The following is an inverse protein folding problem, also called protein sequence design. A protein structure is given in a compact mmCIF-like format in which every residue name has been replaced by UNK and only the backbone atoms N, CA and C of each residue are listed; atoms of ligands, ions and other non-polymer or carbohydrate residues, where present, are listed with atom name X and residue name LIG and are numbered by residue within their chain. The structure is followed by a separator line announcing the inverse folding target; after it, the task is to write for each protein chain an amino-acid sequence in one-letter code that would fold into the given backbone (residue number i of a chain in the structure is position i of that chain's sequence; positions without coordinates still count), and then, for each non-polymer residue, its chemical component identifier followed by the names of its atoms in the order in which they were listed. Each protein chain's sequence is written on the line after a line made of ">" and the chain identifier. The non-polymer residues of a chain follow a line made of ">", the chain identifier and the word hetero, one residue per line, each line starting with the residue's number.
data_IF_612391195310
#
_entry.id   IF_612391195310
#
_cell.length_a   1.000
_cell.length_b   1.000
_cell.length_c   1.000
_cell.angle_alpha   90.00
_cell.angle_beta   90.00
_cell.angle_gamma   90.00
#
_symmetry.space_group_name_H-M   'P 1'
#
loop_
_entity.id
_entity.type
_entity.pdbx_description
1 polymer ?
#
# COMPACT_ATOMS: atom_id res chain seq x y z
N UNK A 1 -36.83 36.71 52.84
CA UNK A 1 -35.99 36.87 51.15
C UNK A 1 -34.40 36.19 51.46
N UNK A 2 -34.23 35.19 50.86
CA UNK A 2 -34.24 34.54 49.27
C UNK A 2 -33.51 33.37 49.87
N UNK A 3 -34.59 32.03 49.61
CA UNK A 3 -34.29 30.81 50.02
C UNK A 3 -33.75 30.40 48.18
N UNK A 4 -32.87 30.13 48.24
CA UNK A 4 -32.29 29.54 46.61
C UNK A 4 -32.64 28.02 46.76
N UNK A 5 -33.67 27.89 46.07
CA UNK A 5 -33.79 26.44 45.47
C UNK A 5 -32.77 26.00 44.12
N UNK A 6 -31.67 24.96 44.92
CA UNK A 6 -30.54 24.40 43.43
C UNK A 6 -31.43 23.60 43.11
N UNK A 7 -32.15 23.46 41.61
CA UNK A 7 -32.35 22.86 40.86
C UNK A 7 -31.96 21.38 41.40
N UNK A 8 -32.84 20.20 41.29
CA UNK A 8 -32.90 18.77 41.00
C UNK A 8 -32.28 18.50 39.51
N UNK A 9 -31.15 18.14 39.37
CA UNK A 9 -30.76 17.79 37.95
C UNK A 9 -30.86 15.51 37.83
N UNK A 10 -32.41 15.78 37.60
CA UNK A 10 -32.87 14.24 37.75
C UNK A 10 -31.53 13.53 36.48
N UNK A 11 -30.36 12.38 37.16
CA UNK A 11 -29.89 11.24 36.53
C UNK A 11 -30.83 10.56 35.95
N UNK A 12 -31.09 10.52 34.64
CA UNK A 12 -31.67 9.50 33.84
C UNK A 12 -31.06 8.66 33.36
N UNK A 13 -31.16 6.98 33.58
CA UNK A 13 -30.19 6.16 33.42
C UNK A 13 -30.20 5.69 32.09
N UNK A 14 -28.86 5.91 31.07
CA UNK A 14 -29.05 5.80 29.80
C UNK A 14 -28.74 4.39 29.71
N UNK A 15 -29.38 3.32 29.51
CA UNK A 15 -29.12 2.03 29.57
C UNK A 15 -29.89 2.00 27.92
N UNK A 16 -29.47 1.70 26.95
CA UNK A 16 -29.85 1.90 25.38
C UNK A 16 -28.41 1.36 24.91
N UNK A 17 -28.79 -0.06 24.33
CA UNK A 17 -27.95 -0.50 23.41
C UNK A 17 -27.79 0.13 22.13
N UNK A 18 -26.82 0.97 22.10
CA UNK A 18 -26.77 1.32 21.25
C UNK A 18 -25.73 0.28 19.81
N UNK A 19 -26.36 -0.21 18.81
CA UNK A 19 -25.28 -0.57 17.98
C UNK A 19 -24.01 -0.40 17.60
N UNK A 20 -22.78 -0.89 18.18
CA UNK A 20 -21.55 -1.26 18.46
C UNK A 20 -21.34 -1.04 16.68
N UNK A 21 -21.57 -0.25 15.95
CA UNK A 21 -20.66 0.22 14.19
C UNK A 21 -19.80 -0.88 14.39
N UNK A 22 -20.29 -2.63 14.25
CA UNK A 22 -18.69 -3.25 13.77
C UNK A 22 -18.54 -3.03 12.30
N UNK A 23 -17.34 -2.24 12.25
CA UNK A 23 -16.53 -2.02 11.08
C UNK A 23 -16.41 -3.53 10.70
N UNK A 24 -16.34 -4.09 10.21
CA UNK A 24 -16.14 -5.47 9.73
C UNK A 24 -14.70 -5.49 8.12
N UNK A 25 -14.03 -5.66 8.90
CA UNK A 25 -12.75 -4.86 8.16
C UNK A 25 -12.13 -6.54 7.25
N UNK A 26 -13.03 -7.32 6.70
CA UNK A 26 -12.78 -8.19 5.97
C UNK A 26 -12.04 -7.50 4.56
N UNK A 27 -10.92 -7.55 4.99
CA UNK A 27 -9.85 -7.16 3.84
C UNK A 27 -9.74 -8.46 3.11
N UNK A 28 -10.01 -8.60 2.05
CA UNK A 28 -9.77 -9.40 1.54
C UNK A 28 -8.49 -9.37 1.12
N UNK A 29 -7.47 -10.39 1.77
CA UNK A 29 -6.23 -10.62 1.56
C UNK A 29 -6.56 -11.15 0.14
N UNK A 30 -6.14 -10.69 -0.79
CA UNK A 30 -5.99 -11.27 -2.17
C UNK A 30 -4.38 -11.95 -1.96
N UNK A 31 -4.77 -13.18 -2.41
CA UNK A 31 -3.95 -14.08 -1.97
C UNK A 31 -2.85 -13.68 -3.06
N UNK A 32 -1.66 -13.41 -2.31
CA UNK A 32 -0.12 -12.99 -3.21
C UNK A 32 0.40 -14.51 -4.00
N UNK A 33 0.03 -14.20 -5.63
CA UNK A 33 0.31 -14.64 -6.71
C UNK A 33 1.58 -14.39 -6.81
N UNK A 34 2.35 -15.81 -7.31
CA UNK A 34 3.74 -15.25 -7.24
C UNK A 34 3.81 -14.30 -8.87
N UNK A 35 4.34 -13.49 -9.17
CA UNK A 35 4.83 -12.82 -9.91
C UNK A 35 5.83 -13.60 -10.77
N UNK A 36 5.23 -13.43 -12.34
CA UNK A 36 5.68 -14.45 -13.50
C UNK A 36 6.27 -13.84 -14.65
N UNK A 37 7.37 -13.84 -15.55
CA UNK A 37 8.02 -13.33 -16.65
C UNK A 37 5.94 -13.19 -17.32
N UNK A 38 6.24 -11.96 -18.26
CA UNK A 38 5.14 -11.73 -19.20
C UNK A 38 5.54 -11.56 -20.58
N UNK A 39 4.96 -11.32 -21.69
CA UNK A 39 5.58 -10.60 -22.91
C UNK A 39 5.66 -9.87 -22.42
N UNK A 40 5.73 -8.51 -21.61
CA UNK A 40 6.30 -7.06 -21.83
C UNK A 40 7.17 -6.82 -20.67
N UNK A 41 7.55 -7.95 -20.18
CA UNK A 41 8.90 -8.47 -18.93
C UNK A 41 9.44 -9.45 -18.82
N UNK A 42 10.24 -9.88 -19.59
CA UNK A 42 10.54 -11.02 -19.72
C UNK A 42 11.69 -11.29 -18.50
N UNK A 43 12.35 -10.15 -18.54
CA UNK A 43 13.67 -10.67 -17.17
C UNK A 43 12.84 -9.38 -15.85
N UNK A 44 12.87 -10.16 -14.65
CA UNK A 44 12.61 -9.41 -13.32
C UNK A 44 13.02 -7.81 -12.84
N UNK A 45 14.27 -7.71 -13.52
CA UNK A 45 15.20 -6.30 -13.74
C UNK A 45 14.07 -5.60 -14.60
N UNK A 46 13.49 -5.91 -15.83
CA UNK A 46 12.72 -5.24 -16.80
C UNK A 46 11.66 -5.05 -16.19
N UNK A 47 11.01 -5.25 -15.27
CA UNK A 47 9.79 -5.32 -14.49
C UNK A 47 10.25 -4.05 -13.70
N UNK A 48 11.11 -3.98 -12.37
CA UNK A 48 11.97 -3.12 -11.97
C UNK A 48 12.12 -1.70 -12.85
N UNK A 49 12.66 -1.83 -13.67
CA UNK A 49 12.75 -0.61 -14.73
C UNK A 49 11.77 0.22 -15.40
N UNK A 50 10.54 -0.82 -15.59
CA UNK A 50 9.29 -0.27 -15.69
C UNK A 50 8.29 0.47 -14.45
N UNK A 51 8.64 -0.11 -13.20
CA UNK A 51 7.76 0.19 -12.40
C UNK A 51 9.05 1.64 -11.58
N UNK A 52 10.00 1.74 -11.79
CA UNK A 52 10.85 3.17 -11.62
C UNK A 52 10.75 3.16 -10.12
N UNK A 53 11.09 4.62 -9.74
CA UNK A 53 11.34 4.89 -7.82
C UNK A 53 12.38 4.19 -7.62
N UNK A 54 13.05 4.42 -8.57
CA UNK A 54 14.64 3.55 -7.96
C UNK A 54 14.84 2.18 -7.56
N UNK A 55 13.65 1.42 -7.83
CA UNK A 55 13.26 -0.03 -7.39
C UNK A 55 14.74 -0.76 -8.18
N UNK A 56 14.92 -0.59 -9.44
CA UNK A 56 15.86 -0.86 -10.33
C UNK A 56 17.06 -1.02 -9.32
N UNK A 57 17.96 0.10 -9.04
CA UNK A 57 18.61 0.49 -8.21
C UNK A 57 19.49 -0.44 -6.59
N UNK A 58 17.90 -0.29 -5.97
CA UNK A 58 17.71 -0.66 -4.78
C UNK A 58 17.27 -2.43 -5.01
N UNK A 59 16.47 -3.15 -5.46
CA UNK A 59 16.21 -3.97 -5.30
C UNK A 59 17.49 -5.09 -6.81
N UNK A 60 18.51 -4.64 -7.04
CA UNK A 60 19.05 -5.38 -8.09
C UNK A 60 19.53 -6.77 -8.17
N UNK A 61 20.08 -6.78 -6.37
CA UNK A 61 20.45 -7.74 -6.16
C UNK A 61 19.70 -9.14 -6.27
N UNK A 62 18.14 -8.81 -6.19
CA UNK A 62 17.00 -9.67 -6.13
C UNK A 62 16.40 -9.77 -6.83
N UNK A 63 17.15 -8.97 -8.35
CA UNK A 63 16.72 -9.02 -9.82
C UNK A 63 16.98 -10.04 -10.37
N UNK A 64 17.99 -11.11 -10.02
CA UNK A 64 18.79 -11.95 -10.25
C UNK A 64 17.93 -13.29 -10.95
N UNK A 65 16.90 -13.51 -10.22
CA UNK A 65 16.09 -14.18 -10.46
C UNK A 65 14.27 -13.80 -9.81
N UNK A 66 13.25 -14.66 -10.73
CA UNK A 66 12.16 -14.70 -10.55
C UNK A 66 11.46 -15.00 -8.95
N UNK A 67 11.97 -15.83 -8.41
CA UNK A 67 12.42 -16.67 -7.14
C UNK A 67 13.10 -16.02 -5.82
N UNK A 68 14.21 -15.09 -6.02
CA UNK A 68 14.25 -14.01 -5.17
C UNK A 68 13.71 -12.85 -5.51
N UNK A 69 13.09 -12.21 -6.21
CA UNK A 69 11.97 -11.43 -6.11
C UNK A 69 10.79 -11.87 -5.63
N UNK A 70 10.38 -12.94 -5.64
CA UNK A 70 9.10 -13.56 -4.76
C UNK A 70 9.31 -13.43 -3.63
N UNK A 71 10.60 -13.98 -2.93
CA UNK A 71 11.07 -14.08 -1.42
C UNK A 71 10.36 -12.50 -0.90
N UNK A 72 11.04 -11.58 -1.69
CA UNK A 72 10.96 -10.34 -1.33
C UNK A 72 9.51 -9.70 -1.70
N UNK A 73 8.70 -10.26 -2.31
CA UNK A 73 7.34 -9.81 -2.55
C UNK A 73 6.46 -10.70 -1.37
N UNK A 74 6.41 -11.90 -1.22
CA UNK A 74 5.94 -12.73 -0.02
C UNK A 74 6.03 -12.31 1.81
N UNK A 75 7.74 -11.69 1.49
CA UNK A 75 8.46 -10.79 2.81
C UNK A 75 7.17 -9.73 3.15
N UNK A 76 6.79 -9.33 1.78
CA UNK A 76 6.04 -7.85 1.83
C UNK A 76 6.93 -6.96 2.51
N UNK A 77 6.32 -5.62 2.57
CA UNK A 77 6.90 -4.21 3.09
C UNK A 77 8.01 -4.59 4.09
N UNK A 78 8.38 -5.65 4.69
CA UNK A 78 9.52 -5.46 5.27
C UNK A 78 10.78 -5.96 4.95
N UNK A 79 10.49 -6.85 4.17
CA UNK A 79 11.70 -7.58 2.90
C UNK A 79 12.19 -6.40 1.90
N UNK A 80 11.09 -5.36 1.51
CA UNK A 80 12.00 -4.13 1.00
C UNK A 80 12.03 -2.99 1.67
N UNK A 81 12.23 -2.66 3.16
CA UNK A 81 12.92 -2.35 4.10
C UNK A 81 14.43 -2.24 3.98
N UNK A 82 15.01 -3.02 4.08
CA UNK A 82 16.33 -3.85 4.27
C UNK A 82 16.95 -3.47 2.82
N UNK A 83 16.09 -3.32 1.92
CA UNK A 83 16.96 -2.94 0.25
C UNK A 83 17.17 -1.05 0.45
N UNK A 84 16.81 -0.49 1.96
CA UNK A 84 16.80 1.05 1.75
C UNK A 84 15.69 1.98 1.20
N UNK A 85 15.06 1.56 0.66
CA UNK A 85 13.87 2.04 -0.33
C UNK A 85 12.98 3.25 0.97
N UNK A 86 12.67 4.55 0.38
CA UNK A 86 11.70 5.07 1.39
C UNK A 86 10.66 4.63 1.38
N UNK A 87 9.72 5.12 2.20
CA UNK A 87 8.46 5.06 2.43
C UNK A 87 7.35 4.59 1.71
N UNK A 88 7.81 5.95 1.21
CA UNK A 88 6.47 6.22 -0.45
C UNK A 88 7.15 5.22 -1.54
N UNK A 89 7.88 5.32 -1.56
CA UNK A 89 8.53 4.33 -2.97
C UNK A 89 8.20 2.96 -2.82
N UNK A 90 8.63 2.89 -1.36
CA UNK A 90 8.64 1.11 -0.84
C UNK A 90 6.65 0.68 -1.17
N UNK A 91 5.95 1.92 -0.36
CA UNK A 91 3.87 1.35 -0.22
C UNK A 91 3.88 1.58 -2.34
N UNK A 92 4.46 1.78 -3.12
CA UNK A 92 4.52 2.10 -4.64
C UNK A 92 4.76 1.11 -4.72
N UNK A 93 5.92 0.25 -4.85
CA UNK A 93 6.48 -1.18 -5.66
C UNK A 93 5.33 -1.98 -5.00
N UNK A 94 5.14 -2.24 -3.65
CA UNK A 94 4.25 -3.21 -3.19
C UNK A 94 2.98 -3.22 -4.05
N UNK A 95 2.38 -1.80 -4.44
CA UNK A 95 1.15 -1.68 -4.72
C UNK A 95 1.29 -2.09 -6.37
N UNK A 96 2.39 -1.64 -6.65
CA UNK A 96 2.86 -2.16 -8.50
C UNK A 96 2.99 -3.48 -8.64
N UNK A 97 3.70 -4.26 -7.61
CA UNK A 97 3.96 -6.05 -7.50
C UNK A 97 2.42 -6.71 -7.33
N UNK A 98 1.77 -5.98 -6.84
CA UNK A 98 0.13 -6.50 -6.17
C UNK A 98 -0.80 -6.16 -7.67
N UNK A 99 -0.45 -5.03 -8.31
CA UNK A 99 -0.91 -5.47 -9.68
C UNK A 99 -0.51 -6.28 -10.72
N UNK A 100 0.80 -6.24 -10.67
CA UNK A 100 1.36 -7.57 -11.62
C UNK A 100 1.34 -8.42 -11.45
N UNK A 101 0.84 -9.03 -10.12
CA UNK A 101 0.61 -10.27 -9.58
C UNK A 101 -0.62 -10.23 -10.35
N UNK A 102 -1.55 -9.22 -10.08
CA UNK A 102 -3.35 -9.70 -10.86
C UNK A 102 -3.38 -9.78 -12.31
N UNK A 103 -2.27 -9.89 -12.95
CA UNK A 103 -2.10 -10.01 -14.56
C UNK A 103 -2.11 -8.75 -15.33
N UNK A 104 -2.36 -7.61 -14.30
CA UNK A 104 -2.30 -6.01 -15.31
C UNK A 104 -0.87 -5.83 -15.65
N UNK A 105 -0.70 -5.16 -17.15
CA UNK A 105 -0.08 -4.96 -17.64
C UNK A 105 1.15 -4.02 -16.78
N UNK A 106 2.60 -3.52 -16.96
CA UNK A 106 3.34 -2.78 -16.04
C UNK A 106 3.25 -1.25 -17.12
N UNK A 107 2.55 -1.09 -18.29
CA UNK A 107 1.94 -0.45 -18.69
C UNK A 107 1.27 0.24 -18.92
N UNK A 108 0.08 -0.82 -18.13
CA UNK A 108 -1.26 0.20 -17.93
C UNK A 108 -1.09 0.94 -16.51
N UNK A 109 -0.32 0.14 -15.08
CA UNK A 109 -0.46 0.54 -14.19
C UNK A 109 0.61 2.02 -13.79
N UNK A 110 2.02 1.55 -14.56
CA UNK A 110 2.63 2.92 -14.35
C UNK A 110 3.01 4.23 -15.26
N UNK A 111 2.38 4.97 -13.90
CA UNK A 111 2.25 6.55 -14.45
C UNK A 111 3.12 7.36 -15.04
N UNK A 112 3.26 7.98 -16.60
CA UNK A 112 4.50 8.69 -16.55
C UNK A 112 4.26 9.64 -15.35
N UNK A 113 5.54 10.30 -15.14
CA UNK A 113 6.25 11.33 -14.16
C UNK A 113 5.44 12.94 -14.68
N UNK A 114 4.51 13.29 -13.84
CA UNK A 114 3.54 14.60 -14.02
C UNK A 114 4.58 15.51 -14.29
N UNK A 115 3.69 16.11 -15.62
CA UNK A 115 5.04 17.44 -16.25
C UNK A 115 5.01 18.49 -15.07
N UNK A 116 6.18 18.80 -15.03
CA UNK A 116 7.11 19.87 -14.21
C UNK A 116 5.92 21.08 -14.36
N UNK A 117 5.35 21.43 -12.93
CA UNK A 117 4.48 22.43 -12.55
C UNK A 117 5.14 24.07 -13.42
N UNK A 118 4.34 24.81 -13.66
CA UNK A 118 4.39 26.07 -14.46
C UNK A 118 5.28 26.92 -13.07
N UNK A 119 6.21 27.57 -13.47
CA UNK A 119 6.78 28.49 -12.19
C UNK A 119 6.17 30.02 -12.79
N UNK A 120 5.36 30.21 -11.91
CA UNK A 120 4.98 31.36 -11.78
C UNK A 120 5.67 32.34 -11.06
N UNK A 121 6.29 33.61 -11.64
CA UNK A 121 7.53 33.99 -11.08
C UNK A 121 7.10 34.75 -9.32
#
# INVERSE_FOLDING_TARGET
>A
MLLSLCASSSRLPLSLPLPLRQLSTTARQLAKAPLAATSETPTPLDLLTKIGRGAEKRLAQHAESWEALNSVWNKGGQGIKDSGLGVRDRRYVLWAFSKYSQGESPSDFVRPPRAAKKFRG
#
